data_IF_139942782057
#
_entry.id   IF_139942782057
#
_cell.length_a   1.000
_cell.length_b   1.000
_cell.length_c   1.000
_cell.angle_alpha   90.00
_cell.angle_beta   90.00
_cell.angle_gamma   90.00
#
_symmetry.space_group_name_H-M   'P 1'
#
loop_
_entity.id
_entity.type
_entity.pdbx_description
1 polymer ?
#
# COMPACT_ATOMS: atom_id res chain seq x y z
N UNK A 1 -40.16 -53.91 -53.12
CA UNK A 1 -38.62 -53.44 -53.11
C UNK A 1 -38.82 -51.85 -52.45
N UNK A 2 -38.61 -51.85 -51.04
CA UNK A 2 -39.03 -50.66 -50.22
C UNK A 2 -37.04 -50.11 -50.14
N UNK A 3 -36.78 -48.57 -50.56
CA UNK A 3 -35.78 -48.28 -50.39
C UNK A 3 -36.06 -46.98 -49.36
N UNK A 4 -35.25 -47.64 -47.77
CA UNK A 4 -35.06 -46.55 -47.20
C UNK A 4 -34.19 -46.01 -46.99
N UNK A 5 -34.49 -44.34 -47.45
CA UNK A 5 -33.63 -43.10 -47.06
C UNK A 5 -33.50 -42.70 -45.80
N UNK A 6 -32.23 -43.16 -45.50
CA UNK A 6 -32.00 -42.34 -44.05
C UNK A 6 -31.46 -40.97 -44.29
N UNK A 7 -31.79 -40.56 -43.74
CA UNK A 7 -31.71 -38.40 -43.47
C UNK A 7 -30.27 -38.39 -42.62
N UNK A 8 -29.16 -37.97 -42.88
CA UNK A 8 -28.02 -37.89 -42.34
C UNK A 8 -28.20 -36.17 -41.65
N UNK A 9 -28.40 -35.83 -40.74
CA UNK A 9 -28.22 -34.38 -40.08
C UNK A 9 -26.93 -34.11 -39.27
N UNK A 10 -26.45 -33.03 -40.67
CA UNK A 10 -24.91 -32.27 -40.50
C UNK A 10 -25.17 -31.21 -39.10
N UNK A 11 -25.11 -31.58 -37.71
CA UNK A 11 -24.74 -30.43 -36.99
C UNK A 11 -23.67 -29.35 -36.81
N UNK A 12 -24.07 -28.20 -37.31
CA UNK A 12 -22.86 -27.15 -37.24
C UNK A 12 -22.31 -27.15 -36.11
N UNK A 13 -21.40 -27.65 -35.29
CA UNK A 13 -20.60 -26.93 -34.21
C UNK A 13 -20.13 -25.36 -34.50
N UNK A 14 -20.99 -23.98 -34.32
CA UNK A 14 -20.70 -22.84 -34.30
C UNK A 14 -19.38 -23.03 -32.64
N UNK A 15 -18.74 -23.12 -33.06
CA UNK A 15 -17.45 -22.42 -31.98
C UNK A 15 -17.34 -20.78 -31.53
N UNK A 16 -18.10 -20.96 -30.34
CA UNK A 16 -18.32 -19.26 -29.92
C UNK A 16 -16.46 -19.08 -29.73
N UNK A 17 -15.54 -17.99 -30.36
CA UNK A 17 -13.95 -17.89 -29.83
C UNK A 17 -14.38 -16.49 -28.81
N UNK A 18 -14.36 -16.96 -27.69
CA UNK A 18 -14.34 -15.57 -26.79
C UNK A 18 -13.03 -15.36 -26.76
N UNK A 19 -12.62 -13.75 -27.71
CA UNK A 19 -11.92 -13.10 -27.30
C UNK A 19 -11.86 -12.20 -25.60
N UNK A 20 -10.86 -12.82 -25.20
CA UNK A 20 -10.32 -12.43 -24.26
C UNK A 20 -9.90 -10.55 -23.89
N UNK A 21 -10.35 -9.41 -23.86
CA UNK A 21 -9.81 -8.72 -23.79
C UNK A 21 -8.83 -8.37 -22.68
N UNK A 22 -7.97 -9.26 -22.43
CA UNK A 22 -6.95 -8.99 -21.50
C UNK A 22 -6.18 -7.80 -21.89
N UNK A 23 -6.01 -6.85 -20.66
CA UNK A 23 -6.13 -5.42 -20.81
C UNK A 23 -4.43 -5.43 -20.69
N UNK A 24 -4.01 -5.17 -21.73
CA UNK A 24 -2.31 -5.10 -22.18
C UNK A 24 -1.68 -4.67 -21.01
N UNK A 25 -1.93 -3.84 -20.33
CA UNK A 25 -1.46 -3.03 -18.76
C UNK A 25 -1.49 -3.74 -17.69
N UNK A 26 -1.97 -5.10 -17.70
CA UNK A 26 -2.00 -5.99 -16.70
C UNK A 26 -0.88 -6.63 -16.50
N UNK A 27 -0.26 -6.74 -15.58
CA UNK A 27 1.41 -7.53 -14.77
C UNK A 27 0.91 -8.82 -14.42
N UNK A 28 1.38 -10.09 -14.50
CA UNK A 28 1.25 -11.36 -14.16
C UNK A 28 2.48 -11.44 -13.20
N UNK A 29 1.95 -12.05 -12.04
CA UNK A 29 2.70 -12.71 -10.97
C UNK A 29 3.03 -14.16 -11.05
N UNK A 30 4.61 -14.37 -11.67
CA UNK A 30 5.25 -15.36 -12.16
C UNK A 30 5.29 -16.32 -10.78
N UNK A 31 6.39 -16.18 -10.02
CA UNK A 31 6.81 -16.53 -8.82
C UNK A 31 7.17 -15.64 -7.67
N UNK A 32 7.14 -16.61 -6.29
CA UNK A 32 7.27 -15.94 -5.38
C UNK A 32 8.34 -17.00 -4.77
N UNK A 33 9.53 -16.79 -4.42
CA UNK A 33 10.74 -17.33 -3.83
C UNK A 33 10.90 -16.95 -2.46
N UNK A 34 11.04 -18.04 -1.69
CA UNK A 34 11.39 -17.61 -0.62
C UNK A 34 13.12 -17.70 -0.27
N UNK A 35 13.63 -15.90 0.69
CA UNK A 35 15.07 -15.81 0.73
C UNK A 35 15.01 -16.26 2.22
N UNK A 36 16.31 -16.28 2.36
CA UNK A 36 16.96 -16.07 3.99
C UNK A 36 16.96 -14.78 4.40
N UNK A 37 15.77 -14.51 5.35
CA UNK A 37 15.64 -12.91 5.62
C UNK A 37 14.68 -12.19 4.73
N UNK A 38 14.02 -12.75 3.42
CA UNK A 38 12.89 -12.31 2.71
C UNK A 38 12.53 -12.83 1.99
N UNK A 39 11.50 -12.30 0.78
CA UNK A 39 11.37 -12.83 -0.36
C UNK A 39 11.62 -12.30 -1.53
N UNK A 40 11.86 -13.12 -2.98
CA UNK A 40 11.68 -12.25 -3.97
C UNK A 40 10.39 -12.62 -4.84
N UNK A 41 10.03 -11.43 -5.28
CA UNK A 41 8.99 -11.81 -6.35
C UNK A 41 9.31 -11.31 -7.68
N UNK A 42 8.87 -12.18 -8.84
CA UNK A 42 9.02 -12.26 -10.24
C UNK A 42 7.89 -11.94 -10.81
N UNK A 43 8.18 -10.87 -12.04
CA UNK A 43 6.57 -10.55 -13.03
C UNK A 43 7.14 -10.58 -13.98
N UNK A 44 6.18 -10.67 -14.56
CA UNK A 44 6.74 -9.84 -16.44
C UNK A 44 6.89 -8.70 -16.67
N UNK A 45 6.32 -8.02 -15.66
CA UNK A 45 6.91 -6.84 -15.97
C UNK A 45 6.76 -5.83 -15.04
N UNK A 46 7.86 -4.76 -14.31
CA UNK A 46 7.82 -3.86 -13.27
C UNK A 46 6.85 -3.14 -12.68
N UNK A 47 5.78 -3.68 -11.70
CA UNK A 47 5.22 -3.12 -10.70
C UNK A 47 5.21 -2.52 -9.32
N UNK A 48 5.54 -1.22 -9.17
CA UNK A 48 5.82 -1.13 -7.66
C UNK A 48 5.15 -1.48 -6.37
N UNK A 49 5.16 -2.00 -5.83
CA UNK A 49 4.26 -2.58 -4.58
C UNK A 49 4.24 -1.74 -3.67
N UNK A 50 2.64 -1.42 -3.22
CA UNK A 50 2.67 -0.96 -1.96
C UNK A 50 2.81 -1.80 -0.61
N UNK A 51 3.74 -1.32 0.37
CA UNK A 51 3.90 -2.06 1.29
C UNK A 51 3.37 -1.47 2.16
N UNK A 52 3.35 -2.07 3.47
CA UNK A 52 2.61 -1.64 4.65
C UNK A 52 2.63 -2.75 5.71
N UNK A 53 2.24 -2.81 6.94
CA UNK A 53 2.26 -4.00 8.07
C UNK A 53 1.32 -3.47 8.61
N UNK A 54 0.61 -5.02 9.31
CA UNK A 54 -0.99 -4.97 10.02
C UNK A 54 -0.52 -5.53 11.27
N UNK A 55 -0.83 -4.96 12.16
CA UNK A 55 -0.72 -5.63 13.68
C UNK A 55 -1.91 -6.66 13.64
N UNK A 56 -1.84 -7.91 14.64
CA UNK A 56 -2.94 -8.42 15.18
C UNK A 56 -3.53 -9.63 14.41
N UNK A 57 -2.60 -10.55 13.49
CA UNK A 57 -1.25 -11.00 14.07
C UNK A 57 -0.28 -9.64 13.22
N UNK A 58 0.96 -9.62 13.61
CA UNK A 58 2.04 -9.01 12.94
C UNK A 58 2.22 -9.25 11.36
N UNK A 59 2.21 -8.61 10.09
CA UNK A 59 2.15 -9.04 9.14
C UNK A 59 2.77 -7.87 8.22
N UNK A 60 3.84 -7.85 7.36
CA UNK A 60 3.92 -7.14 6.39
C UNK A 60 3.41 -7.77 4.94
N UNK A 61 2.44 -6.47 4.09
CA UNK A 61 1.79 -6.51 3.08
C UNK A 61 2.55 -6.12 2.08
N UNK A 62 2.47 -6.67 0.74
CA UNK A 62 2.87 -5.87 -0.37
C UNK A 62 1.74 -6.27 -1.80
N UNK A 63 1.13 -4.96 -1.75
CA UNK A 63 0.45 -5.30 -3.19
C UNK A 63 0.84 -4.66 -4.21
N UNK A 64 0.34 -5.77 -5.11
CA UNK A 64 0.46 -5.33 -6.37
C UNK A 64 -0.14 -4.98 -7.27
N UNK A 65 -0.24 -3.78 -7.63
CA UNK A 65 -1.89 -3.15 -8.47
C UNK A 65 -2.06 -3.45 -9.94
N UNK A 66 -2.94 -3.57 -10.58
CA UNK A 66 -2.85 -3.83 -11.87
C UNK A 66 -2.46 -5.16 -12.09
N UNK A 67 -1.91 -6.22 -11.25
CA UNK A 67 -1.01 -7.28 -11.36
C UNK A 67 -2.47 -8.70 -11.14
N UNK A 68 -2.00 -9.39 -11.99
CA UNK A 68 -3.04 -10.65 -11.48
C UNK A 68 -2.02 -11.83 -11.16
N UNK A 69 -2.68 -13.13 -10.62
CA UNK A 69 -2.05 -14.32 -10.15
C UNK A 69 -2.44 -15.26 -10.39
N UNK A 70 -2.11 -15.77 -11.98
CA UNK A 70 -2.78 -16.95 -12.51
C UNK A 70 -2.54 -18.10 -12.09
N UNK A 71 -1.81 -18.42 -10.81
CA UNK A 71 -1.45 -19.74 -10.31
C UNK A 71 -2.75 -19.55 -9.06
N UNK A 72 -3.35 -18.53 -9.15
CA UNK A 72 -4.56 -18.76 -8.12
C UNK A 72 -4.02 -18.05 -6.39
N UNK A 73 -2.94 -18.47 -6.09
CA UNK A 73 -2.33 -18.64 -4.94
C UNK A 73 -1.21 -19.35 -4.68
N UNK A 74 0.06 -19.41 -3.40
CA UNK A 74 1.00 -20.33 -2.93
C UNK A 74 0.77 -19.59 -1.17
N UNK A 75 1.46 -21.20 -0.95
CA UNK A 75 1.90 -20.62 0.82
C UNK A 75 3.39 -20.94 0.87
N UNK A 76 4.40 -20.79 1.71
CA UNK A 76 5.90 -21.46 1.16
C UNK A 76 5.80 -20.86 2.99
N UNK A 77 7.08 -22.15 3.80
CA UNK A 77 7.21 -21.55 5.31
C UNK A 77 8.64 -20.67 4.73
N UNK A 78 8.56 -20.01 5.78
CA UNK A 78 9.42 -18.74 5.61
C UNK A 78 11.21 -19.55 6.06
N UNK A 79 12.11 -18.62 5.74
CA UNK A 79 13.23 -19.10 6.24
C UNK A 79 14.08 -18.21 7.00
N UNK A 80 14.51 -18.22 7.97
CA UNK A 80 14.94 -17.02 8.70
C UNK A 80 14.00 -17.22 10.24
N UNK A 81 14.45 -16.13 11.30
CA UNK A 81 13.66 -16.05 12.34
C UNK A 81 12.73 -14.72 12.19
N UNK A 82 12.61 -14.12 10.95
CA UNK A 82 11.77 -12.82 10.65
C UNK A 82 10.32 -13.20 10.36
N UNK A 83 10.20 -14.07 9.46
CA UNK A 83 8.54 -14.70 9.47
C UNK A 83 8.54 -16.05 9.64
N UNK A 84 7.33 -16.21 9.91
CA UNK A 84 7.10 -17.51 9.88
C UNK A 84 6.49 -18.67 8.54
N UNK A 85 5.89 -17.62 7.34
CA UNK A 85 4.92 -17.86 6.26
C UNK A 85 5.50 -16.92 5.24
N UNK A 86 5.67 -16.97 4.24
CA UNK A 86 4.91 -16.09 2.74
C UNK A 86 3.99 -16.97 2.42
N UNK A 87 2.89 -15.49 1.64
CA UNK A 87 1.73 -16.40 1.12
C UNK A 87 1.44 -15.17 -0.09
N UNK A 88 0.84 -15.51 -1.56
CA UNK A 88 0.08 -15.29 -2.17
C UNK A 88 -1.33 -15.40 -2.70
N UNK A 89 -1.71 -14.71 -3.32
CA UNK A 89 -3.10 -14.87 -3.34
C UNK A 89 -3.87 -13.63 -4.54
N UNK A 90 -4.42 -13.98 -5.59
CA UNK A 90 -5.18 -12.73 -5.86
C UNK A 90 -6.05 -12.20 -4.98
N UNK A 91 -6.14 -10.28 -4.54
CA UNK A 91 -6.65 -9.93 -3.71
C UNK A 91 -8.09 -9.32 -3.89
N UNK A 92 -7.90 -8.70 -5.26
CA UNK A 92 -9.24 -8.51 -6.33
C UNK A 92 -9.13 -8.13 -7.11
N UNK A 93 -9.83 -9.17 -7.77
CA UNK A 93 -10.08 -9.78 -9.41
C UNK A 93 -11.00 -8.93 -10.21
N UNK A 94 -11.33 -7.50 -10.01
CA UNK A 94 -12.46 -6.16 -10.34
C UNK A 94 -11.34 -5.60 -11.59
N UNK A 95 -11.63 -4.67 -12.02
CA UNK A 95 -11.35 -4.38 -13.32
C UNK A 95 -9.55 -4.02 -13.39
N UNK A 96 -9.28 -3.22 -12.08
CA UNK A 96 -7.98 -3.49 -11.82
C UNK A 96 -7.68 -4.24 -10.79
N UNK A 97 -7.07 -5.81 -11.33
CA UNK A 97 -6.95 -6.53 -10.23
C UNK A 97 -5.17 -6.28 -9.43
N UNK A 98 -5.61 -6.42 -8.12
CA UNK A 98 -4.78 -6.69 -7.16
C UNK A 98 -4.21 -8.13 -6.78
N UNK A 99 -2.95 -8.13 -6.77
CA UNK A 99 -2.02 -9.25 -6.29
C UNK A 99 -1.26 -9.45 -5.03
N UNK A 100 -1.78 -9.72 -3.86
CA UNK A 100 -0.89 -9.35 -2.28
C UNK A 100 0.05 -10.57 -2.10
N UNK A 101 1.25 -10.42 -1.59
CA UNK A 101 2.23 -11.32 -1.34
C UNK A 101 2.26 -10.85 0.45
N UNK A 102 1.89 -11.72 1.52
CA UNK A 102 2.04 -11.32 2.80
C UNK A 102 2.94 -12.35 3.03
N UNK A 103 3.19 -11.70 4.46
CA UNK A 103 4.56 -12.22 5.28
C UNK A 103 4.38 -11.80 7.09
N UNK A 104 4.18 -13.61 7.39
CA UNK A 104 3.79 -13.69 8.47
C UNK A 104 4.64 -13.18 9.20
N UNK A 105 4.77 -12.25 10.66
CA UNK A 105 6.08 -12.07 10.89
C UNK A 105 6.21 -12.20 12.06
N UNK A 106 7.63 -12.85 12.83
CA UNK A 106 7.25 -13.53 14.26
C UNK A 106 8.57 -12.44 14.76
N UNK A 107 8.90 -11.27 14.72
CA UNK A 107 9.44 -10.18 15.01
C UNK A 107 9.18 -8.69 14.40
N UNK A 108 9.25 -7.94 15.69
CA UNK A 108 9.48 -6.06 14.50
C UNK A 108 10.25 -6.00 13.54
N UNK A 109 10.08 -5.52 12.23
CA UNK A 109 11.25 -5.81 11.42
C UNK A 109 11.20 -4.55 10.55
N UNK A 110 12.23 -4.09 10.08
CA UNK A 110 12.97 -3.29 9.01
C UNK A 110 12.63 -4.09 7.81
N UNK A 111 12.42 -3.30 6.59
CA UNK A 111 12.42 -3.59 5.57
C UNK A 111 13.10 -2.95 4.35
N UNK A 112 13.81 -3.49 3.57
CA UNK A 112 14.27 -3.15 2.43
C UNK A 112 13.98 -3.69 0.85
N UNK A 113 12.98 -2.81 0.29
CA UNK A 113 13.13 -3.53 -1.18
C UNK A 113 13.85 -2.47 -2.32
N UNK A 114 14.26 -3.70 -3.44
CA UNK A 114 14.72 -3.20 -4.09
C UNK A 114 14.25 -3.86 -5.86
N UNK A 115 14.79 -3.66 -6.75
CA UNK A 115 14.60 -4.01 -8.36
C UNK A 115 16.04 -4.79 -9.13
N UNK A 116 15.55 -5.95 -9.52
CA UNK A 116 17.04 -6.65 -10.43
C UNK A 116 15.98 -6.91 -11.05
N UNK A 117 16.41 -6.50 -12.33
CA UNK A 117 15.53 -6.96 -13.65
C UNK A 117 13.96 -7.15 -13.56
N UNK A 118 13.28 -8.66 -13.35
CA UNK A 118 11.77 -8.61 -13.33
C UNK A 118 11.38 -9.11 -11.61
N UNK A 119 12.09 -9.10 -11.21
CA UNK A 119 12.75 -8.99 -9.67
C UNK A 119 12.67 -8.29 -8.68
N UNK A 120 11.71 -8.06 -8.10
CA UNK A 120 11.01 -7.64 -6.76
C UNK A 120 11.90 -8.23 -5.49
N UNK A 121 13.01 -8.00 -5.34
CA UNK A 121 13.31 -8.68 -3.92
C UNK A 121 13.37 -7.68 -2.37
N UNK A 122 12.90 -8.14 -1.32
CA UNK A 122 12.29 -7.79 -0.31
C UNK A 122 13.27 -8.06 0.54
N UNK A 123 13.98 -7.48 1.92
CA UNK A 123 14.89 -7.92 2.82
C UNK A 123 14.16 -7.56 3.82
N UNK A 124 14.27 -8.45 4.85
CA UNK A 124 14.53 -7.91 6.61
C UNK A 124 15.05 -7.91 7.34
N UNK A 125 15.12 -7.22 7.99
CA UNK A 125 15.80 -6.66 9.34
C UNK A 125 15.35 -6.93 10.35
N UNK A 126 15.71 -7.75 11.40
CA UNK A 126 15.18 -7.41 13.02
C UNK A 126 15.40 -6.22 13.29
N UNK A 127 14.17 -5.46 14.02
CA UNK A 127 14.57 -4.25 14.69
C UNK A 127 14.56 -4.80 16.02
N UNK A 128 15.39 -4.56 16.32
CA UNK A 128 16.06 -5.38 17.93
C UNK A 128 15.87 -4.61 18.82
N UNK A 129 15.55 -2.47 18.51
CA UNK A 129 15.12 -1.74 19.75
C UNK A 129 13.87 -2.40 19.61
N UNK A 130 12.85 -1.87 18.53
CA UNK A 130 11.40 -2.42 19.26
C UNK A 130 11.15 -3.73 19.97
N UNK A 131 11.47 -4.80 19.36
CA UNK A 131 11.56 -5.87 20.40
C UNK A 131 11.86 -5.66 21.96
N UNK A 132 13.51 -5.43 21.70
CA UNK A 132 13.61 -4.82 23.59
C UNK A 132 12.41 -4.14 24.15
N UNK A 133 11.88 -3.03 23.49
CA UNK A 133 11.00 -1.85 24.19
C UNK A 133 9.42 -2.91 24.46
N UNK A 134 9.02 -3.84 23.49
CA UNK A 134 7.97 -4.74 23.87
C UNK A 134 8.11 -5.86 24.78
N UNK A 135 9.30 -6.27 24.30
CA UNK A 135 9.99 -7.62 25.69
C UNK A 135 10.15 -6.50 27.49
N UNK A 136 10.33 -5.28 27.20
CA UNK A 136 10.17 -4.41 28.93
C UNK A 136 8.96 -3.84 28.93
N UNK A 137 7.87 -4.03 27.98
CA UNK A 137 6.69 -3.40 28.09
C UNK A 137 6.06 -4.16 29.45
N UNK A 138 6.39 -5.27 29.90
CA UNK A 138 5.19 -5.97 30.34
C UNK A 138 5.77 -5.74 32.53
N UNK A 139 7.46 -5.28 32.12
CA UNK A 139 8.36 -5.23 33.26
C UNK A 139 8.15 -3.69 33.91
N UNK A 140 7.20 -3.04 33.13
CA UNK A 140 7.64 -1.72 33.45
C UNK A 140 6.33 -1.44 34.80
N UNK A 141 5.02 -2.72 35.21
CA UNK A 141 4.19 -1.89 36.29
C UNK A 141 5.06 -2.60 37.25
N UNK A 142 6.34 -3.09 37.68
CA UNK A 142 6.64 -4.08 38.93
C UNK A 142 7.80 -2.42 39.96
N UNK A 143 8.17 -1.74 39.12
CA UNK A 143 9.00 -1.13 39.41
C UNK A 143 8.66 0.39 40.13
N UNK A 144 7.34 1.03 39.60
CA UNK A 144 6.57 2.21 40.07
C UNK A 144 5.81 1.53 40.78
N UNK A 145 6.27 2.14 42.87
CA UNK A 145 5.35 2.36 43.66
C UNK A 145 4.73 3.18 43.27
N UNK A 146 3.55 2.81 43.91
CA UNK A 146 2.26 3.29 43.33
C UNK A 146 2.32 4.96 44.08
N UNK A 147 3.20 5.61 43.20
CA UNK A 147 2.55 7.35 43.47
C UNK A 147 1.57 7.59 42.90
N UNK A 148 0.38 8.34 43.44
CA UNK A 148 -1.03 8.46 42.51
C UNK A 148 -0.60 8.79 41.28
N UNK A 149 -0.66 7.91 40.10
CA UNK A 149 -0.39 8.38 39.02
C UNK A 149 -1.07 9.99 38.89
N UNK A 150 -0.57 11.02 38.44
CA UNK A 150 -1.24 12.50 38.61
C UNK A 150 -2.07 12.29 37.49
N UNK A 151 -3.05 12.60 37.14
CA UNK A 151 -4.25 12.29 36.39
C UNK A 151 -3.89 12.54 35.33
N UNK A 152 -3.95 11.51 34.05
CA UNK A 152 -3.49 12.00 32.80
C UNK A 152 -3.74 13.01 32.23
N UNK A 153 -2.51 14.22 32.18
CA UNK A 153 -2.97 15.12 31.50
C UNK A 153 -3.48 14.85 30.17
N UNK A 154 -4.90 15.41 29.93
CA UNK A 154 -4.90 15.38 28.89
C UNK A 154 -4.52 15.65 27.58
N UNK A 155 -4.25 14.39 26.91
CA UNK A 155 -3.62 14.74 25.90
C UNK A 155 -3.85 15.67 24.88
N UNK A 156 -2.86 16.66 24.67
CA UNK A 156 -3.09 17.89 23.90
C UNK A 156 -4.29 17.34 22.56
N UNK A 157 -4.97 17.65 22.05
CA UNK A 157 -6.52 17.34 21.55
C UNK A 157 -5.31 17.72 19.82
N UNK A 158 -4.81 16.63 19.51
CA UNK A 158 -4.28 16.83 18.40
C UNK A 158 -5.06 17.66 17.44
N UNK A 159 -4.89 19.12 16.90
CA UNK A 159 -6.05 19.89 16.11
C UNK A 159 -5.37 19.75 15.02
N UNK A 160 -6.51 18.74 13.94
CA UNK A 160 -6.59 18.44 12.94
C UNK A 160 -7.59 19.56 11.81
N UNK A 161 -6.87 19.84 10.90
CA UNK A 161 -7.39 20.73 10.59
C UNK A 161 -7.62 20.06 9.29
N UNK A 162 -8.59 20.87 8.36
CA UNK A 162 -8.64 20.48 6.62
C UNK A 162 -8.53 21.62 5.83
N UNK A 163 -7.24 21.69 5.14
CA UNK A 163 -7.44 22.45 3.86
C UNK A 163 -6.97 21.86 2.59
N UNK A 164 -8.29 22.40 2.16
CA UNK A 164 -8.80 22.59 0.55
C UNK A 164 -7.66 22.78 -0.15
N UNK A 165 -7.50 22.25 -1.31
CA UNK A 165 -6.63 22.43 -2.17
C UNK A 165 -7.09 22.13 -4.19
N UNK A 166 -6.55 22.62 -4.78
CA UNK A 166 -6.45 22.31 -6.07
C UNK A 166 -4.97 21.11 -6.38
N UNK A 167 -5.45 20.65 -7.79
CA UNK A 167 -4.25 19.66 -8.35
C UNK A 167 -4.70 19.72 -9.65
N UNK A 168 -3.54 20.29 -10.43
CA UNK A 168 -3.81 20.65 -12.20
C UNK A 168 -2.32 20.28 -12.82
N UNK A 169 -2.52 19.18 -13.72
CA UNK A 169 -1.34 18.92 -14.75
C UNK A 169 -0.76 19.96 -15.02
N UNK A 170 0.46 19.42 -15.86
CA UNK A 170 1.00 20.58 -16.76
C UNK A 170 0.47 22.18 -17.63
N UNK A 171 -0.67 20.82 -18.32
CA UNK A 171 -1.64 21.62 -19.72
C UNK A 171 -2.65 22.39 -18.69
N UNK A 172 -2.44 22.24 -17.38
CA UNK A 172 -3.50 23.21 -16.24
C UNK A 172 -5.47 22.51 -16.21
N UNK A 173 -4.93 20.86 -16.64
CA UNK A 173 -5.62 19.89 -16.90
C UNK A 173 -6.42 19.43 -15.32
N UNK A 174 -7.53 19.42 -14.66
CA UNK A 174 -7.73 19.20 -13.23
C UNK A 174 -7.54 17.06 -12.93
N UNK A 175 -6.89 17.13 -12.06
CA UNK A 175 -6.42 16.14 -11.43
C UNK A 175 -7.16 15.19 -11.18
N UNK A 176 -7.42 13.65 -10.80
CA UNK A 176 -8.06 12.78 -10.41
C UNK A 176 -7.49 11.63 -9.96
N UNK A 177 -7.56 11.28 -8.59
CA UNK A 177 -6.55 9.89 -8.65
C UNK A 177 -6.40 10.15 -7.18
N UNK A 178 -5.11 9.77 -6.32
CA UNK A 178 -4.47 9.70 -5.24
C UNK A 178 -2.93 10.06 -5.17
N UNK A 179 -2.77 11.29 -4.49
CA UNK A 179 -1.70 12.23 -4.89
C UNK A 179 -0.97 12.32 -3.38
N UNK A 180 0.33 12.05 -3.40
CA UNK A 180 1.47 12.29 -2.26
C UNK A 180 1.85 13.45 -2.34
N UNK A 181 1.37 14.34 -1.33
CA UNK A 181 1.38 15.75 -1.02
C UNK A 181 2.47 16.14 0.15
N UNK A 182 3.87 16.95 0.06
CA UNK A 182 3.98 17.41 1.31
C UNK A 182 3.81 18.84 1.72
N UNK A 183 3.42 18.85 3.20
CA UNK A 183 2.89 20.75 3.68
C UNK A 183 4.34 20.88 4.83
N UNK A 184 4.19 22.04 4.35
CA UNK A 184 5.11 22.60 5.24
C UNK A 184 4.76 23.77 5.88
N UNK A 185 5.03 24.66 7.11
CA UNK A 185 4.89 25.55 8.40
C UNK A 185 6.11 25.97 8.49
N UNK A 186 7.16 26.87 8.82
CA UNK A 186 8.22 27.02 9.23
C UNK A 186 9.22 25.51 9.05
N UNK A 187 9.52 25.19 10.75
CA UNK A 187 10.45 23.98 11.07
C UNK A 187 9.07 22.88 10.91
N UNK A 188 8.03 23.16 10.83
CA UNK A 188 7.17 21.85 11.03
C UNK A 188 6.90 21.17 9.45
N UNK A 189 6.75 20.03 9.27
CA UNK A 189 6.34 19.43 8.16
C UNK A 189 5.50 18.13 7.73
N UNK A 190 4.72 17.70 6.69
CA UNK A 190 3.84 16.53 7.20
C UNK A 190 3.69 16.05 5.43
N UNK A 191 4.05 14.30 5.11
CA UNK A 191 3.61 14.00 3.55
C UNK A 191 2.34 13.47 3.93
N UNK A 192 1.36 13.36 2.92
CA UNK A 192 0.27 12.84 3.24
C UNK A 192 -0.41 12.13 1.51
N UNK A 193 -1.07 11.44 1.63
CA UNK A 193 -2.01 11.43 0.68
C UNK A 193 -3.07 11.92 0.68
N UNK A 194 -3.64 12.09 -0.53
CA UNK A 194 -4.71 13.10 -0.86
C UNK A 194 -5.13 12.59 -1.63
N UNK A 195 -6.98 12.03 -2.16
CA UNK A 195 -7.96 11.98 -2.96
C UNK A 195 -7.86 13.51 -3.47
N UNK A 196 -7.92 13.64 -4.65
CA UNK A 196 -8.09 14.42 -5.78
C UNK A 196 -9.24 14.33 -6.74
N UNK A 197 -10.31 14.99 -6.57
CA UNK A 197 -11.57 14.54 -7.25
C UNK A 197 -11.91 15.99 -8.85
N UNK A 198 -11.61 15.95 -9.85
CA UNK A 198 -11.69 17.19 -10.53
C UNK A 198 -11.02 18.34 -9.72
N UNK A 199 -9.37 17.62 -9.55
CA UNK A 199 -8.53 18.65 -9.38
C UNK A 199 -9.00 19.26 -7.37
N UNK A 200 -9.70 19.02 -7.56
CA UNK A 200 -10.18 19.56 -5.79
C UNK A 200 -9.63 18.04 -4.84
N UNK A 201 -8.82 18.69 -4.35
CA UNK A 201 -8.87 17.56 -2.52
C UNK A 201 -9.20 18.79 -1.20
N UNK A 202 -8.88 17.63 -0.42
CA UNK A 202 -9.31 18.33 1.13
C UNK A 202 -7.77 17.08 2.06
N UNK A 203 -6.65 18.34 2.30
CA UNK A 203 -5.89 17.77 2.99
C UNK A 203 -6.19 17.82 4.68
N UNK A 204 -6.24 16.61 5.46
CA UNK A 204 -6.52 16.51 6.84
C UNK A 204 -4.53 16.33 7.91
N UNK A 205 -4.37 17.83 8.16
CA UNK A 205 -3.13 17.83 8.80
C UNK A 205 -3.09 17.86 10.02
N UNK A 206 -2.05 17.73 10.79
CA UNK A 206 -2.00 17.50 12.26
C UNK A 206 -2.52 15.86 12.78
N UNK A 207 -2.53 15.23 12.16
CA UNK A 207 -3.26 13.77 12.45
C UNK A 207 -2.04 12.57 12.40
N UNK A 208 -0.59 12.64 12.04
CA UNK A 208 0.50 12.15 12.16
C UNK A 208 1.15 12.89 13.23
N UNK A 209 1.56 14.19 12.82
CA UNK A 209 2.48 15.44 13.38
C UNK A 209 1.94 16.30 13.77
N UNK A 210 1.29 16.84 15.39
CA UNK A 210 0.55 18.00 15.86
C UNK A 210 1.20 18.56 15.20
N UNK A 211 0.03 20.17 14.51
CA UNK A 211 0.77 20.83 14.01
C UNK A 211 0.81 21.92 15.50
N UNK A 212 1.80 22.60 15.24
CA UNK A 212 2.00 23.63 16.00
C UNK A 212 1.45 25.05 16.50
N UNK A 213 1.17 24.82 17.80
CA UNK A 213 -0.33 25.69 18.20
C UNK A 213 -0.15 27.31 17.28
N UNK A 214 0.90 27.87 16.99
CA UNK A 214 0.79 28.77 16.44
C UNK A 214 0.75 28.96 15.23
N UNK A 215 0.16 28.14 14.26
CA UNK A 215 -0.63 27.84 13.25
C UNK A 215 -2.01 27.52 13.56
N UNK A 216 -2.68 27.96 14.89
CA UNK A 216 -4.07 27.47 15.16
C UNK A 216 -4.87 28.84 14.45
N UNK A 217 -4.12 29.86 14.43
CA UNK A 217 -5.32 30.97 14.55
C UNK A 217 -5.19 31.51 13.41
N UNK A 218 -3.48 31.05 12.27
CA UNK A 218 -3.60 32.20 11.34
C UNK A 218 -3.19 31.09 9.95
N UNK A 219 -3.99 31.25 9.12
CA UNK A 219 -3.90 30.42 7.98
C UNK A 219 -2.90 30.07 6.79
N UNK A 220 -1.80 31.56 7.37
CA UNK A 220 -1.34 32.22 6.06
C UNK A 220 -0.15 31.41 5.82
N UNK A 221 0.86 30.58 6.63
CA UNK A 221 1.73 30.01 6.43
C UNK A 221 2.37 27.98 6.35
N UNK A 222 1.00 27.86 5.53
CA UNK A 222 0.87 26.73 4.83
C UNK A 222 1.40 26.37 3.89
N UNK A 223 1.91 26.05 3.50
CA UNK A 223 2.88 25.66 1.58
C UNK A 223 3.00 24.15 1.66
N UNK A 224 2.70 23.86 0.16
CA UNK A 224 2.09 22.81 0.08
C UNK A 224 2.91 22.23 -1.70
N UNK A 225 3.39 20.97 -1.63
CA UNK A 225 4.57 20.97 -2.62
C UNK A 225 4.61 19.69 -3.13
N UNK A 226 4.01 19.33 -4.31
CA UNK A 226 4.53 17.92 -5.28
C UNK A 226 5.80 17.78 -5.30
N UNK A 227 6.03 16.16 -4.88
CA UNK A 227 7.17 15.88 -5.60
C UNK A 227 7.81 16.50 -6.79
N UNK A 228 9.18 15.90 -6.92
CA UNK A 228 10.04 16.40 -8.06
C UNK A 228 9.62 15.68 -9.01
N UNK A 229 9.40 16.62 -10.45
CA UNK A 229 9.64 15.59 -11.77
C UNK A 229 8.36 14.76 -11.96
N UNK A 230 7.48 15.32 -10.90
CA UNK A 230 5.65 14.62 -11.13
C UNK A 230 4.91 15.34 -12.26
N UNK A 231 5.40 16.74 -12.93
CA UNK A 231 4.65 17.17 -13.87
C UNK A 231 3.26 18.07 -13.53
N UNK A 232 3.27 17.82 -12.27
CA UNK A 232 1.89 18.28 -11.90
C UNK A 232 2.19 19.50 -10.50
N UNK A 233 1.21 20.53 -10.89
CA UNK A 233 1.04 21.82 -9.77
C UNK A 233 0.04 21.33 -8.55
N UNK A 234 0.62 22.36 -7.48
CA UNK A 234 -0.56 21.88 -6.39
C UNK A 234 -0.75 23.58 -5.40
N UNK A 235 -2.27 24.00 -5.37
CA UNK A 235 -2.09 24.84 -5.02
C UNK A 235 -3.16 25.14 -3.72
N UNK A 236 -3.07 25.31 -2.30
CA UNK A 236 -4.13 25.64 -1.87
C UNK A 236 -5.36 26.78 -2.06
N UNK A 237 -6.46 26.60 -1.75
CA UNK A 237 -7.75 27.04 -1.57
C UNK A 237 -7.47 28.43 -0.39
N UNK A 238 -7.11 29.62 -0.89
CA UNK A 238 -7.42 30.56 0.20
C UNK A 238 -8.85 30.64 0.60
#
# INVERSE_FOLDING_TARGET
MLRKRSAYAIALLTTATVVSTANPFTASLRRVQVLDGGVRVELDRRVEPRIYSLLNPSRLVLDFDNTVHPGGGGRWPGRGSEFSRARSSQFDGGVTPVTRVVLDLEANVVHRGFWNGPHFTLLLERDVELDLRDALAPLAPALFTTRPRPSPMPAPRSLVRRYPGELRDRAGRPMTGNYLLRFRAGEWSEAIYVQARDGRFVARLGNHRPLPERYRETPLAIEVFAPQGTGWRVSLGR
#
